data_IF_856222121375
#
_entry.id   IF_856222121375
#
_cell.length_a   1.000
_cell.length_b   1.000
_cell.length_c   1.000
_cell.angle_alpha   90.00
_cell.angle_beta   90.00
_cell.angle_gamma   90.00
#
_symmetry.space_group_name_H-M   'P 1'
#
loop_
_entity.id
_entity.type
_entity.pdbx_description
1 polymer ?
#
# COMPACT_ATOMS: atom_id res chain seq x y z
N UNK A 1 -16.76 49.99 -43.16
CA UNK A 1 -17.90 49.60 -43.45
C UNK A 1 -17.94 48.06 -44.16
N UNK A 2 -18.45 46.83 -42.92
CA UNK A 2 -18.47 45.94 -43.12
C UNK A 2 -18.03 44.64 -43.83
N UNK A 3 -17.43 43.80 -43.21
CA UNK A 3 -18.37 42.84 -41.98
C UNK A 3 -17.44 41.45 -42.10
N UNK A 4 -17.37 40.99 -40.69
CA UNK A 4 -17.19 39.70 -40.04
C UNK A 4 -17.41 38.38 -40.95
N UNK A 5 -17.13 37.31 -40.77
CA UNK A 5 -17.17 36.25 -40.51
C UNK A 5 -15.91 34.97 -39.81
N UNK A 6 -16.54 34.50 -38.83
CA UNK A 6 -15.31 34.17 -38.25
C UNK A 6 -15.56 32.42 -38.40
N UNK A 7 -14.21 31.38 -38.72
CA UNK A 7 -14.38 30.09 -39.36
C UNK A 7 -13.06 29.41 -37.78
N UNK A 8 -13.41 28.48 -36.84
CA UNK A 8 -12.62 27.91 -36.35
C UNK A 8 -12.25 26.74 -37.12
N UNK A 9 -10.99 26.46 -36.58
CA UNK A 9 -10.55 25.24 -36.95
C UNK A 9 -10.02 24.48 -36.22
N UNK A 10 -10.64 24.15 -35.61
CA UNK A 10 -10.64 22.93 -34.33
C UNK A 10 -9.75 21.62 -35.28
N UNK A 11 -8.31 21.32 -34.21
CA UNK A 11 -7.11 20.52 -35.43
C UNK A 11 -7.60 19.29 -34.19
N UNK A 12 -8.54 18.54 -35.10
CA UNK A 12 -8.25 16.86 -33.99
C UNK A 12 -7.27 16.47 -34.15
N UNK A 13 -6.16 16.01 -32.70
CA UNK A 13 -5.14 15.63 -32.79
C UNK A 13 -5.65 13.60 -32.80
N UNK A 14 -5.55 13.14 -33.93
CA UNK A 14 -5.50 12.10 -34.45
C UNK A 14 -4.50 11.01 -33.54
N UNK A 15 -4.76 10.22 -32.49
CA UNK A 15 -3.92 9.17 -31.51
C UNK A 15 -4.21 8.03 -32.11
N UNK A 16 -3.20 7.90 -33.30
CA UNK A 16 -3.28 6.23 -33.67
C UNK A 16 -2.58 5.22 -32.82
N UNK A 17 -4.28 4.20 -32.87
CA UNK A 17 -3.66 3.37 -32.02
C UNK A 17 -2.52 1.94 -31.82
N UNK A 18 -1.69 2.04 -31.01
CA UNK A 18 -0.52 1.23 -31.40
C UNK A 18 -0.82 -0.54 -31.59
N UNK A 19 -0.40 -1.23 -32.42
CA UNK A 19 -0.63 -2.39 -33.21
C UNK A 19 -0.58 -3.07 -31.99
N UNK A 20 -1.77 -4.35 -33.06
CA UNK A 20 -1.86 -5.46 -32.72
C UNK A 20 -1.14 -6.67 -33.15
N UNK A 21 -0.84 -6.69 -31.76
CA UNK A 21 0.52 -8.48 -32.41
C UNK A 21 -0.59 -9.48 -32.32
N UNK A 22 -0.87 -10.00 -33.68
CA UNK A 22 -1.15 -11.53 -33.91
C UNK A 22 -0.65 -12.59 -32.89
N UNK A 23 -1.08 -13.27 -32.53
CA UNK A 23 -0.31 -14.80 -31.79
C UNK A 23 -0.71 -15.62 -33.22
N UNK A 24 1.12 -15.90 -33.57
CA UNK A 24 0.95 -17.34 -34.32
C UNK A 24 0.55 -18.73 -34.01
N UNK A 25 -0.23 -19.11 -34.80
CA UNK A 25 -0.55 -21.08 -34.73
C UNK A 25 0.29 -21.28 -34.20
N UNK A 26 -0.20 -22.55 -33.37
CA UNK A 26 0.38 -23.45 -32.73
C UNK A 26 0.78 -24.61 -34.06
N UNK A 27 1.92 -24.97 -34.26
CA UNK A 27 2.17 -26.22 -34.90
C UNK A 27 3.00 -27.36 -33.78
N UNK A 28 1.81 -28.36 -33.74
CA UNK A 28 2.16 -29.29 -33.28
C UNK A 28 3.64 -30.54 -33.71
N UNK A 29 4.35 -30.80 -33.43
CA UNK A 29 4.98 -32.16 -34.00
C UNK A 29 4.16 -33.35 -33.43
N UNK A 30 3.58 -34.25 -34.06
CA UNK A 30 3.76 -35.96 -33.63
C UNK A 30 5.07 -36.02 -34.02
N UNK A 31 5.56 -37.54 -32.78
CA UNK A 31 6.15 -38.42 -33.16
C UNK A 31 6.53 -39.56 -32.39
N UNK A 32 5.97 -41.07 -32.70
CA UNK A 32 6.77 -42.01 -31.74
C UNK A 32 7.37 -42.49 -30.41
N UNK A 33 6.58 -43.12 -29.94
CA UNK A 33 6.58 -44.20 -29.08
C UNK A 33 7.66 -45.30 -29.40
N UNK A 34 8.52 -45.62 -28.80
CA UNK A 34 9.59 -46.67 -28.37
C UNK A 34 9.37 -47.01 -27.06
N UNK A 35 9.13 -48.72 -27.35
CA UNK A 35 9.37 -49.48 -26.23
C UNK A 35 11.12 -50.00 -25.79
N UNK A 36 11.18 -50.14 -24.75
CA UNK A 36 12.29 -51.34 -24.14
C UNK A 36 12.28 -51.21 -22.66
N UNK A 37 11.61 -52.48 -22.77
CA UNK A 37 11.26 -53.42 -21.33
C UNK A 37 12.72 -54.02 -20.22
N UNK A 38 13.09 -54.13 -19.24
CA UNK A 38 13.92 -55.05 -18.35
C UNK A 38 13.62 -54.00 -16.89
N UNK A 39 12.90 -54.63 -15.78
CA UNK A 39 13.11 -55.96 -15.10
C UNK A 39 14.49 -55.72 -14.11
N UNK A 40 14.11 -55.78 -12.99
CA UNK A 40 15.08 -56.08 -11.68
C UNK A 40 14.14 -55.85 -10.39
N UNK A 41 14.37 -56.70 -9.63
CA UNK A 41 13.31 -56.86 -8.19
C UNK A 41 14.57 -56.99 -7.21
N UNK A 42 13.79 -56.56 -5.66
CA UNK A 42 13.83 -56.84 -4.71
C UNK A 42 14.99 -56.47 -3.84
N UNK A 43 15.50 -57.20 -2.57
CA UNK A 43 14.09 -56.78 -1.23
C UNK A 43 14.64 -56.03 0.54
N UNK A 44 13.53 -55.89 0.62
CA UNK A 44 13.33 -55.76 2.61
C UNK A 44 15.14 -55.83 3.21
N UNK A 45 15.24 -55.23 4.34
CA UNK A 45 14.96 -55.71 5.70
C UNK A 45 15.70 -54.88 6.81
N UNK A 46 14.69 -54.32 7.85
CA UNK A 46 15.02 -54.11 9.13
C UNK A 46 15.57 -55.62 9.91
N UNK A 47 16.21 -55.04 11.35
CA UNK A 47 15.44 -55.56 12.77
C UNK A 47 15.70 -54.61 14.00
N UNK A 48 14.82 -54.50 14.73
CA UNK A 48 14.74 -54.76 15.81
C UNK A 48 15.28 -54.15 17.33
N UNK A 49 14.37 -53.61 18.01
CA UNK A 49 14.09 -53.73 19.60
C UNK A 49 15.28 -53.32 20.42
N UNK A 50 14.81 -52.63 21.42
CA UNK A 50 13.94 -52.27 22.25
C UNK A 50 13.34 -51.16 23.24
N UNK A 51 11.68 -51.01 24.17
CA UNK A 51 11.26 -50.78 24.49
C UNK A 51 11.55 -50.70 26.25
N UNK A 52 10.95 -49.12 27.00
CA UNK A 52 10.17 -49.45 27.86
C UNK A 52 9.13 -48.41 28.16
N UNK A 53 8.50 -49.20 28.26
CA UNK A 53 7.07 -48.04 28.56
C UNK A 53 7.03 -47.45 30.04
N UNK A 54 6.46 -46.31 30.20
CA UNK A 54 5.24 -45.90 31.49
C UNK A 54 4.00 -45.10 30.80
N UNK A 55 3.09 -45.61 31.41
CA UNK A 55 1.81 -44.39 30.57
C UNK A 55 2.33 -43.48 32.01
N UNK A 56 1.53 -42.14 31.34
CA UNK A 56 0.68 -41.17 32.14
C UNK A 56 -0.05 -39.69 31.53
N UNK A 57 -1.46 -40.16 31.42
CA UNK A 57 -1.80 -38.79 30.79
C UNK A 57 -2.60 -37.74 31.85
N UNK A 58 -3.20 -36.28 31.45
CA UNK A 58 -2.75 -35.12 31.28
C UNK A 58 -2.91 -33.52 32.20
N UNK A 59 -1.86 -33.36 32.06
CA UNK A 59 -1.84 -32.22 33.09
C UNK A 59 -1.86 -30.50 32.53
N UNK A 60 -3.05 -29.85 32.09
CA UNK A 60 -2.98 -28.53 31.25
C UNK A 60 -1.95 -27.73 32.53
N UNK A 61 -1.40 -26.91 31.63
CA UNK A 61 -1.21 -25.68 31.69
C UNK A 61 -0.17 -25.39 30.87
N UNK A 62 -0.37 -24.69 29.89
CA UNK A 62 0.47 -23.78 28.34
C UNK A 62 0.54 -21.92 29.32
N UNK A 63 1.22 -21.77 30.14
CA UNK A 63 0.93 -20.49 30.52
C UNK A 63 2.06 -20.11 28.87
N UNK A 64 1.34 -18.88 28.39
CA UNK A 64 1.92 -17.57 27.63
C UNK A 64 3.01 -17.51 28.36
N UNK A 65 4.22 -16.63 27.20
CA UNK A 65 4.92 -15.59 28.21
C UNK A 65 4.51 -14.51 28.78
N UNK A 66 4.10 -13.86 29.55
CA UNK A 66 4.19 -12.64 29.97
C UNK A 66 5.51 -12.19 29.84
N UNK A 67 5.59 -11.23 28.80
CA UNK A 67 6.41 -10.14 28.87
C UNK A 67 5.86 -9.38 29.97
N UNK A 68 6.42 -9.30 31.42
CA UNK A 68 6.76 -8.02 32.52
C UNK A 68 7.74 -7.54 32.40
N UNK A 69 8.22 -6.22 31.25
CA UNK A 69 9.17 -5.49 31.22
C UNK A 69 8.89 -4.77 32.97
N UNK A 70 10.41 -4.81 33.91
CA UNK A 70 10.67 -5.15 35.07
C UNK A 70 11.59 -3.48 34.66
N UNK A 71 11.21 -2.31 35.39
CA UNK A 71 11.73 -1.03 36.03
C UNK A 71 12.98 -0.91 35.16
N UNK A 72 12.62 -0.19 34.22
CA UNK A 72 13.87 0.52 33.42
C UNK A 72 14.15 1.89 34.36
N UNK A 73 14.97 2.07 34.83
CA UNK A 73 15.54 3.12 35.49
C UNK A 73 15.48 4.58 34.73
N UNK A 74 14.68 5.72 34.97
CA UNK A 74 14.76 6.55 34.03
C UNK A 74 16.17 7.05 34.36
N UNK A 75 17.13 7.11 32.95
CA UNK A 75 18.18 7.88 32.56
C UNK A 75 18.21 8.01 31.29
N UNK A 76 18.46 9.87 31.41
CA UNK A 76 18.61 10.08 29.75
C UNK A 76 18.35 9.63 28.42
N UNK A 77 17.47 8.86 28.04
CA UNK A 77 17.04 8.50 26.53
C UNK A 77 16.85 9.35 26.00
N UNK A 78 15.41 10.53 26.50
CA UNK A 78 14.73 11.27 25.39
C UNK A 78 16.25 12.34 25.26
N UNK A 79 17.32 12.80 25.48
CA UNK A 79 18.27 13.38 25.03
C UNK A 79 18.67 12.77 23.67
N UNK A 80 19.14 11.67 23.58
CA UNK A 80 19.70 11.22 22.77
C UNK A 80 18.61 10.72 21.28
N UNK A 81 17.47 10.55 21.76
CA UNK A 81 16.72 10.05 20.34
C UNK A 81 16.30 11.31 19.95
N UNK A 82 15.95 12.51 20.97
CA UNK A 82 15.76 13.62 20.23
C UNK A 82 16.76 14.41 19.29
N UNK A 83 18.11 14.08 19.89
CA UNK A 83 18.88 14.77 18.94
C UNK A 83 18.83 13.67 17.89
N UNK A 84 19.13 12.60 17.68
CA UNK A 84 19.35 11.80 16.75
C UNK A 84 17.82 12.04 15.63
N UNK A 85 16.85 12.29 16.25
CA UNK A 85 15.55 12.89 15.48
C UNK A 85 15.72 14.04 14.84
N UNK A 86 16.21 15.40 15.39
CA UNK A 86 16.67 16.44 14.85
C UNK A 86 17.55 16.68 14.07
N UNK A 87 18.15 15.52 13.90
CA UNK A 87 19.53 15.76 13.32
C UNK A 87 19.25 15.22 11.72
N UNK A 88 18.36 13.80 11.49
CA UNK A 88 17.83 13.17 10.65
C UNK A 88 16.99 14.24 9.96
N UNK A 89 15.95 15.15 10.97
CA UNK A 89 14.91 16.04 10.03
C UNK A 89 15.66 17.30 8.90
N UNK A 90 16.95 17.47 9.89
CA UNK A 90 17.84 18.30 9.28
C UNK A 90 18.30 18.19 7.70
N UNK A 91 18.75 16.89 7.93
CA UNK A 91 19.30 15.84 6.53
C UNK A 91 18.53 15.74 5.83
N UNK A 92 17.22 15.69 6.17
CA UNK A 92 16.36 15.49 5.09
C UNK A 92 15.51 16.47 4.38
N UNK A 93 15.77 18.12 4.94
CA UNK A 93 15.21 19.26 4.79
C UNK A 93 16.71 19.46 3.69
N UNK A 94 18.06 19.16 4.01
CA UNK A 94 19.02 19.49 3.08
C UNK A 94 18.79 18.67 1.94
N UNK A 95 18.06 17.46 1.68
CA UNK A 95 18.06 16.79 0.97
C UNK A 95 17.12 17.36 -0.20
N UNK A 96 15.46 17.72 0.45
CA UNK A 96 14.93 18.27 -0.05
C UNK A 96 15.18 19.86 -1.04
N UNK A 97 15.72 20.72 -0.55
CA UNK A 97 16.44 21.68 -0.65
C UNK A 97 17.82 21.34 -2.02
N UNK A 98 18.23 20.49 -1.81
CA UNK A 98 18.72 20.48 -3.02
C UNK A 98 18.26 19.55 -3.95
N UNK A 99 16.85 18.92 -4.17
CA UNK A 99 16.24 17.93 -5.16
C UNK A 99 15.28 19.29 -5.66
N UNK A 100 14.89 20.64 -5.04
CA UNK A 100 14.60 22.07 -5.78
C UNK A 100 14.96 22.47 -6.43
N UNK A 101 16.34 22.77 -6.33
CA UNK A 101 17.50 23.38 -6.64
C UNK A 101 17.62 22.57 -8.26
N UNK A 102 17.99 21.43 -8.57
CA UNK A 102 17.96 20.85 -8.83
C UNK A 102 16.87 20.43 -10.16
N UNK A 103 15.48 20.76 -9.48
CA UNK A 103 14.32 20.59 -10.66
C UNK A 103 14.13 22.03 -10.91
N UNK A 104 14.37 22.93 -10.66
CA UNK A 104 14.87 24.61 -10.81
C UNK A 104 15.96 24.86 -11.95
N UNK A 105 17.22 24.36 -11.62
CA UNK A 105 18.14 24.19 -12.75
C UNK A 105 17.58 23.01 -13.97
N UNK A 106 17.04 22.07 -13.97
CA UNK A 106 16.48 21.56 -15.43
C UNK A 106 15.35 22.55 -15.64
N UNK A 107 14.84 23.07 -15.18
CA UNK A 107 13.68 24.17 -15.49
C UNK A 107 14.55 25.17 -16.66
N UNK A 108 15.10 25.83 -16.30
CA UNK A 108 15.86 26.95 -16.73
C UNK A 108 16.69 25.80 -18.22
N UNK A 109 17.14 25.28 -18.18
CA UNK A 109 17.97 24.36 -19.01
C UNK A 109 16.95 23.53 -20.29
N UNK A 110 15.88 22.93 -19.31
CA UNK A 110 14.67 22.59 -20.59
C UNK A 110 13.15 22.81 -20.27
N UNK A 111 12.11 23.71 -20.25
CA UNK A 111 10.89 24.12 -19.72
C UNK A 111 10.29 23.10 -20.41
N UNK A 112 10.33 22.46 -21.72
CA UNK A 112 9.39 21.10 -21.73
C UNK A 112 9.61 20.13 -20.91
N UNK A 113 10.55 20.18 -20.24
CA UNK A 113 9.99 18.81 -19.59
C UNK A 113 9.31 19.17 -17.91
N UNK A 114 9.44 19.95 -18.06
CA UNK A 114 8.22 20.49 -16.47
C UNK A 114 6.94 20.49 -17.28
N UNK A 115 6.63 20.21 -18.32
CA UNK A 115 5.30 20.01 -18.99
C UNK A 115 4.83 18.48 -18.59
N UNK A 116 5.91 17.97 -18.00
CA UNK A 116 5.17 16.41 -17.72
C UNK A 116 4.76 16.62 -16.32
N UNK A 117 3.54 15.80 -16.13
CA UNK A 117 2.79 15.92 -14.98
C UNK A 117 3.72 15.66 -13.39
N UNK A 118 4.08 14.34 -13.57
CA UNK A 118 5.24 13.87 -12.71
C UNK A 118 5.99 14.70 -12.18
N UNK A 119 6.98 15.68 -12.86
CA UNK A 119 7.88 16.60 -12.63
C UNK A 119 6.99 18.05 -11.60
N UNK A 120 5.84 18.51 -12.54
CA UNK A 120 5.35 19.29 -11.89
C UNK A 120 4.92 19.12 -10.38
N UNK A 121 4.35 18.16 -10.50
CA UNK A 121 3.55 17.21 -8.55
C UNK A 121 4.90 17.28 -7.98
N UNK A 122 5.97 16.70 -8.40
CA UNK A 122 7.26 16.65 -7.65
C UNK A 122 7.74 18.06 -7.58
N UNK A 123 7.44 19.04 -8.39
CA UNK A 123 7.81 20.36 -7.60
C UNK A 123 7.39 21.16 -6.38
N UNK A 124 5.79 20.95 -6.77
CA UNK A 124 4.99 21.09 -6.12
C UNK A 124 5.15 20.99 -4.32
N UNK A 125 5.64 19.25 -4.53
CA UNK A 125 6.18 18.75 -3.67
C UNK A 125 6.74 19.38 -2.86
N UNK A 126 8.62 19.52 -3.11
CA UNK A 126 9.67 20.17 -3.20
C UNK A 126 9.37 21.80 -2.30
N UNK A 127 8.24 22.42 -2.58
CA UNK A 127 8.04 23.81 -3.11
C UNK A 127 7.80 23.87 -1.26
N UNK A 128 6.71 22.70 -1.89
CA UNK A 128 5.90 22.83 0.39
C UNK A 128 7.03 22.34 1.11
N UNK A 129 7.61 21.38 1.01
CA UNK A 129 8.69 20.39 1.85
C UNK A 129 9.76 21.46 2.19
N UNK A 130 10.13 22.29 1.70
CA UNK A 130 11.09 24.12 1.91
C UNK A 130 10.83 24.73 2.33
N UNK A 131 9.62 25.36 2.36
CA UNK A 131 8.57 26.23 2.85
C UNK A 131 8.89 27.42 2.06
N UNK A 132 9.65 27.32 0.73
CA UNK A 132 10.23 28.27 0.25
C UNK A 132 8.59 29.17 -0.83
N UNK A 133 8.72 30.12 -0.43
CA UNK A 133 7.63 31.01 0.13
C UNK A 133 6.94 31.90 -0.95
N UNK A 134 5.78 31.98 -1.19
CA UNK A 134 5.04 32.88 -2.47
C UNK A 134 5.04 33.47 -3.34
N UNK A 135 6.25 33.64 -3.88
CA UNK A 135 6.22 33.37 -5.54
C UNK A 135 6.16 32.33 -6.50
N UNK A 136 6.60 31.44 -5.96
CA UNK A 136 6.44 29.77 -6.11
C UNK A 136 5.08 29.12 -5.97
N UNK A 137 4.44 29.71 -5.25
CA UNK A 137 2.99 29.39 -5.04
C UNK A 137 2.13 29.51 -6.12
N UNK A 138 2.16 30.59 -6.61
CA UNK A 138 0.99 31.26 -7.48
C UNK A 138 1.49 30.65 -8.82
N UNK A 139 2.61 30.27 -9.26
CA UNK A 139 3.03 29.58 -10.71
C UNK A 139 2.23 28.50 -10.47
N UNK A 140 3.16 27.83 -9.37
CA UNK A 140 3.05 26.02 -9.19
C UNK A 140 1.33 25.76 -8.62
N UNK A 141 1.04 26.49 -8.19
CA UNK A 141 -0.68 26.26 -8.55
C UNK A 141 -1.83 26.71 -9.45
N UNK A 142 -1.33 27.20 -10.30
CA UNK A 142 -1.26 27.60 -12.01
C UNK A 142 -1.38 26.37 -12.30
N UNK A 143 0.01 25.80 -12.49
CA UNK A 143 0.42 24.16 -13.01
C UNK A 143 -0.71 23.39 -12.43
N UNK A 144 -0.48 23.71 -11.21
CA UNK A 144 -1.06 22.40 -10.23
C UNK A 144 -2.71 22.02 -11.10
N UNK A 145 -3.93 23.42 -10.93
CA UNK A 145 -4.86 23.92 -11.46
C UNK A 145 -5.26 23.12 -12.80
N UNK A 146 -3.80 23.25 -13.67
CA UNK A 146 -3.94 23.56 -15.54
C UNK A 146 -4.27 21.67 -15.71
N UNK A 147 -2.73 20.89 -14.22
CA UNK A 147 -3.33 19.52 -14.21
C UNK A 147 -4.29 18.62 -14.06
N UNK A 148 -4.83 19.23 -12.92
CA UNK A 148 -6.32 18.74 -12.39
C UNK A 148 -7.14 18.99 -13.71
N UNK A 149 -7.21 19.68 -14.72
CA UNK A 149 -8.23 19.77 -15.38
C UNK A 149 -7.45 19.14 -16.79
N UNK A 150 -6.96 18.61 -16.44
CA UNK A 150 -6.30 18.00 -18.18
C UNK A 150 -6.99 16.46 -17.97
N UNK A 151 -7.71 16.02 -17.57
CA UNK A 151 -8.33 14.67 -18.14
C UNK A 151 -9.22 14.11 -16.91
N UNK A 152 -9.62 12.68 -17.13
CA UNK A 152 -10.36 11.84 -15.85
C UNK A 152 -9.65 11.93 -14.81
N UNK A 153 -10.67 11.66 -13.87
CA UNK A 153 -10.17 11.49 -12.63
C UNK A 153 -9.01 10.09 -11.83
N UNK A 154 -8.70 9.82 -12.92
CA UNK A 154 -7.78 8.45 -12.55
C UNK A 154 -6.24 8.90 -13.02
N UNK A 155 -5.05 8.86 -12.46
CA UNK A 155 -3.67 9.35 -13.09
C UNK A 155 -3.36 10.75 -12.29
N UNK A 156 -2.28 11.12 -13.11
CA UNK A 156 -1.71 12.98 -12.81
C UNK A 156 -3.15 13.84 -12.48
N UNK A 157 -4.30 13.53 -13.20
CA UNK A 157 -5.34 15.22 -12.73
C UNK A 157 -5.67 15.13 -11.39
N UNK A 158 -6.05 13.34 -11.10
CA UNK A 158 -6.62 13.02 -9.52
C UNK A 158 -5.43 13.53 -8.58
N UNK A 159 -4.29 13.24 -8.84
CA UNK A 159 -3.32 13.57 -7.46
C UNK A 159 -3.39 15.02 -7.50
N UNK A 160 -2.80 15.99 -8.78
CA UNK A 160 -3.18 16.91 -8.95
C UNK A 160 -4.46 18.00 -7.82
N UNK A 161 -5.91 17.15 -8.43
CA UNK A 161 -6.95 17.70 -7.09
C UNK A 161 -6.83 17.44 -5.48
N UNK A 162 -6.13 16.26 -5.59
CA UNK A 162 -5.73 15.74 -3.98
C UNK A 162 -4.92 17.16 -3.41
N UNK A 163 -4.04 17.21 -3.89
CA UNK A 163 -3.46 18.64 -3.99
C UNK A 163 -3.28 20.07 -3.42
N UNK A 164 -4.54 20.27 -4.51
CA UNK A 164 -5.58 21.25 -4.56
C UNK A 164 -5.96 21.44 -3.40
N UNK A 165 -7.17 20.16 -3.20
CA UNK A 165 -8.02 20.18 -2.23
C UNK A 165 -6.71 20.17 -0.35
N UNK A 166 -6.06 19.63 -0.50
CA UNK A 166 -4.87 19.79 0.94
C UNK A 166 -4.57 21.61 0.96
N UNK A 167 -4.66 21.80 -0.11
CA UNK A 167 -3.98 23.31 -0.78
C UNK A 167 -5.05 23.88 0.37
N UNK A 168 -6.10 23.88 -0.36
CA UNK A 168 -7.29 24.85 0.12
C UNK A 168 -8.22 24.48 1.71
N UNK A 169 -7.72 23.10 1.94
CA UNK A 169 -8.49 22.37 3.34
C UNK A 169 -9.72 22.17 3.04
N UNK A 170 -10.19 21.37 1.87
CA UNK A 170 -11.07 20.58 1.25
C UNK A 170 -10.64 18.72 0.80
N UNK A 171 -10.11 18.74 1.48
CA UNK A 171 -9.15 17.52 1.09
C UNK A 171 -10.10 16.00 1.52
N UNK A 172 -10.79 16.41 2.85
CA UNK A 172 -11.83 15.32 3.69
C UNK A 172 -12.84 14.97 2.59
N UNK A 173 -13.37 15.69 1.46
CA UNK A 173 -14.50 15.70 0.42
C UNK A 173 -13.95 14.74 -0.83
N UNK A 174 -12.88 14.81 -0.89
CA UNK A 174 -11.83 14.20 -2.14
C UNK A 174 -12.37 12.52 -2.04
N UNK A 175 -12.75 12.25 -3.31
CA UNK A 175 -12.76 10.91 -3.77
C UNK A 175 -11.53 9.73 -3.51
N UNK A 176 -11.43 8.78 -2.35
CA UNK A 176 -10.34 7.88 -2.36
C UNK A 176 -9.52 8.68 -1.29
N UNK A 177 -9.97 9.02 -0.24
CA UNK A 177 -9.67 10.13 1.10
C UNK A 177 -10.18 8.69 2.05
N UNK A 178 -9.43 8.72 2.80
CA UNK A 178 -9.25 7.98 4.13
C UNK A 178 -8.99 8.38 5.25
N UNK A 179 -9.42 8.64 6.65
CA UNK A 179 -8.87 8.77 7.73
C UNK A 179 -8.10 7.90 8.70
N UNK A 180 -7.28 8.02 9.38
CA UNK A 180 -6.28 7.70 10.03
C UNK A 180 -6.89 8.12 11.75
N UNK A 181 -7.27 6.99 12.21
CA UNK A 181 -7.77 7.31 13.86
C UNK A 181 -6.45 7.56 14.91
N UNK A 182 -6.59 8.41 15.33
CA UNK A 182 -5.83 9.00 16.34
C UNK A 182 -5.80 7.57 17.84
N UNK A 183 -4.78 7.14 18.02
CA UNK A 183 -5.33 6.05 19.49
C UNK A 183 -4.02 7.11 20.43
N UNK A 184 -4.32 6.64 22.00
CA UNK A 184 -3.72 7.04 22.67
C UNK A 184 -2.89 5.98 22.98
N UNK A 185 -3.53 4.66 22.78
CA UNK A 185 -3.03 3.34 23.47
C UNK A 185 -2.97 2.30 22.15
N UNK A 186 -1.63 1.79 22.14
CA UNK A 186 -1.37 0.27 21.04
C UNK A 186 -2.53 -0.55 21.11
N UNK A 187 -2.99 -0.96 20.12
CA UNK A 187 -3.66 -2.32 20.02
C UNK A 187 -2.96 -3.33 20.38
N UNK A 188 -3.85 -4.38 20.71
CA UNK A 188 -3.12 -5.67 20.76
C UNK A 188 -3.12 -6.50 19.70
N UNK A 189 -2.25 -6.79 19.18
CA UNK A 189 -2.01 -7.50 17.99
C UNK A 189 -2.26 -9.07 17.64
N UNK A 190 -3.68 -9.06 17.58
CA UNK A 190 -3.70 -11.16 18.34
C UNK A 190 -4.67 -11.21 16.93
N UNK A 191 -5.01 -10.39 15.78
CA UNK A 191 -5.80 -10.18 14.45
C UNK A 191 -7.27 -10.01 14.70
N UNK A 192 -7.67 -9.74 15.77
CA UNK A 192 -8.60 -9.97 15.72
C UNK A 192 -10.04 -8.20 15.48
N UNK A 193 -8.89 -7.51 15.75
CA UNK A 193 -9.83 -5.79 15.26
C UNK A 193 -10.83 -5.38 16.43
N UNK A 194 -10.31 -5.53 17.66
CA UNK A 194 -11.82 -5.29 18.85
C UNK A 194 -11.48 -4.45 19.42
N UNK A 195 -10.66 -4.14 19.12
CA UNK A 195 -10.28 -2.74 20.07
C UNK A 195 -10.98 -1.39 19.56
N UNK A 196 -11.34 -0.40 20.54
CA UNK A 196 -12.36 0.08 19.78
C UNK A 196 -12.42 1.31 19.16
N UNK A 197 -11.11 1.44 18.70
CA UNK A 197 -10.62 2.52 17.76
C UNK A 197 -10.83 1.76 16.78
N UNK A 198 -10.87 0.76 16.30
CA UNK A 198 -10.71 -0.50 15.23
C UNK A 198 -12.26 0.07 14.43
N UNK A 199 -13.23 0.20 15.53
CA UNK A 199 -14.92 0.45 15.20
C UNK A 199 -14.86 1.89 14.79
N UNK A 200 -14.41 2.62 15.00
CA UNK A 200 -14.59 4.26 14.85
C UNK A 200 -13.84 4.22 13.50
N UNK A 201 -12.85 3.61 13.18
CA UNK A 201 -11.80 3.95 11.88
C UNK A 201 -12.04 3.90 10.65
N UNK A 202 -11.80 4.88 9.76
CA UNK A 202 -12.65 4.81 8.59
C UNK A 202 -12.25 3.45 8.00
N UNK A 203 -13.09 3.29 6.97
CA UNK A 203 -13.06 1.95 6.09
C UNK A 203 -12.51 2.82 4.84
N UNK A 204 -11.52 2.19 4.16
CA UNK A 204 -10.77 1.77 3.13
C UNK A 204 -10.99 0.41 2.11
N UNK A 205 -11.96 0.34 1.20
CA UNK A 205 -12.94 -0.65 0.59
C UNK A 205 -12.10 -0.68 -0.42
N UNK A 206 -11.83 -1.88 -0.89
CA UNK A 206 -10.94 -2.13 -2.12
C UNK A 206 -11.95 -3.09 -2.76
N UNK A 207 -11.80 -2.88 -3.89
CA UNK A 207 -13.24 -3.08 -4.81
C UNK A 207 -13.00 -3.35 -6.36
N UNK A 208 -13.35 -4.17 -7.19
CA UNK A 208 -12.95 -5.11 -8.27
C UNK A 208 -13.72 -3.98 -9.18
N UNK A 209 -12.05 -3.92 -10.11
CA UNK A 209 -13.16 -3.32 -11.15
C UNK A 209 -14.36 -3.47 -12.04
N UNK A 210 -14.92 -4.61 -11.78
CA UNK A 210 -16.24 -4.84 -12.97
C UNK A 210 -17.52 -5.15 -12.25
N UNK A 211 -18.18 -3.92 -11.01
CA UNK A 211 -18.97 -3.68 -10.85
C UNK A 211 -19.87 -2.69 -10.99
N UNK A 212 -19.79 -2.31 -12.38
CA UNK A 212 -20.10 -1.54 -13.50
C UNK A 212 -21.45 -2.43 -14.59
N UNK A 213 -20.99 -3.63 -14.77
CA UNK A 213 -22.21 -4.35 -15.40
C UNK A 213 -23.51 -4.85 -14.86
N UNK A 214 -24.59 -3.85 -14.32
CA UNK A 214 -25.61 -3.46 -14.52
C UNK A 214 -26.16 -3.90 -16.00
N UNK A 215 -26.41 -5.56 -16.16
CA UNK A 215 -27.21 -5.59 -17.20
C UNK A 215 -27.32 -7.72 -16.86
N UNK A 216 -29.01 -7.37 -16.80
CA UNK A 216 -30.49 -8.38 -17.13
C UNK A 216 -30.26 -9.26 -16.59
N UNK A 217 -30.80 -9.64 -15.63
CA UNK A 217 -31.43 -10.70 -15.34
C UNK A 217 -31.01 -12.13 -15.88
N UNK A 218 -30.02 -12.97 -15.37
CA UNK A 218 -30.63 -14.59 -15.01
C UNK A 218 -29.79 -15.36 -13.92
N UNK A 219 -30.72 -15.35 -13.42
CA UNK A 219 -30.25 -16.67 -12.53
C UNK A 219 -29.24 -17.42 -12.55
N UNK A 220 -28.46 -16.61 -11.52
CA UNK A 220 -27.24 -16.92 -10.43
C UNK A 220 -26.56 -16.09 -9.79
N UNK A 221 -26.96 -16.08 -8.72
CA UNK A 221 -26.56 -15.14 -7.77
C UNK A 221 -24.70 -15.60 -7.50
N UNK A 222 -24.58 -14.49 -8.34
CA UNK A 222 -22.60 -13.94 -8.32
C UNK A 222 -22.40 -13.86 -7.10
N UNK A 223 -21.93 -14.42 -5.98
CA UNK A 223 -21.25 -13.98 -4.91
C UNK A 223 -20.76 -12.65 -5.36
N UNK A 224 -21.11 -11.67 -4.98
CA UNK A 224 -20.10 -10.28 -4.87
C UNK A 224 -19.05 -10.85 -3.59
N UNK A 225 -17.55 -11.01 -4.05
CA UNK A 225 -16.73 -10.95 -3.65
C UNK A 225 -16.89 -9.60 -2.96
N UNK A 226 -17.22 -10.04 -1.64
CA UNK A 226 -17.02 -8.61 -0.41
C UNK A 226 -15.43 -8.37 0.15
N UNK A 227 -15.53 -6.39 -0.16
CA UNK A 227 -14.63 -6.07 -0.28
C UNK A 227 -13.54 -6.36 1.04
N UNK A 228 -12.72 -6.50 0.21
CA UNK A 228 -11.30 -5.92 1.57
C UNK A 228 -11.44 -4.47 2.16
N UNK A 229 -11.42 -4.78 3.47
CA UNK A 229 -11.62 -3.94 4.34
C UNK A 229 -9.97 -3.34 4.79
N UNK A 230 -9.71 -2.12 5.03
CA UNK A 230 -8.38 -1.76 5.41
C UNK A 230 -8.71 -0.63 6.06
N UNK A 231 -8.63 -0.16 7.79
CA UNK A 231 -8.60 0.63 7.95
C UNK A 231 -7.13 1.22 9.40
N UNK A 232 -7.19 2.06 9.39
CA UNK A 232 -5.61 2.76 9.64
C UNK A 232 -5.72 3.81 10.71
N UNK A 233 -4.98 3.28 12.09
CA UNK A 233 -4.92 4.53 13.30
C UNK A 233 -3.71 4.74 13.39
N UNK A 234 -3.11 5.99 14.08
CA UNK A 234 -1.62 5.95 15.11
C UNK A 234 -1.24 6.35 15.73
N UNK A 235 -0.62 6.49 16.77
CA UNK A 235 0.02 7.16 17.40
C UNK A 235 1.44 8.12 17.29
N UNK A 236 1.82 8.26 18.49
CA UNK A 236 3.36 9.05 18.25
C UNK A 236 4.56 7.90 18.05
N UNK A 237 4.46 6.46 18.23
CA UNK A 237 5.98 5.78 17.38
C UNK A 237 4.69 5.27 16.61
N UNK A 238 3.84 4.60 16.31
CA UNK A 238 3.58 3.42 15.09
C UNK A 238 2.28 4.06 14.19
N UNK A 239 2.50 3.79 13.33
CA UNK A 239 1.07 3.58 12.15
C UNK A 239 0.70 2.21 12.22
N UNK A 240 -0.72 2.17 12.34
CA UNK A 240 -1.51 1.01 13.04
C UNK A 240 -2.57 0.62 11.56
N UNK A 241 -2.10 -0.75 10.96
CA UNK A 241 -3.31 -0.88 9.86
C UNK A 241 -4.53 -2.38 10.54
N UNK A 242 -5.78 -2.45 10.01
CA UNK A 242 -6.29 -3.24 10.36
C UNK A 242 -6.78 -3.99 8.81
N UNK A 243 -6.71 -5.53 8.94
CA UNK A 243 -7.25 -5.61 7.59
C UNK A 243 -8.24 -6.86 8.07
N UNK A 244 -9.06 -6.98 6.93
CA UNK A 244 -10.27 -7.71 6.80
C UNK A 244 -10.58 -8.43 5.32
N UNK A 245 -10.15 -9.25 4.73
CA UNK A 245 -10.29 -10.24 4.39
C UNK A 245 -10.97 -11.34 3.67
N UNK A 246 -12.68 -10.95 3.16
CA UNK A 246 -13.22 -12.23 3.14
C UNK A 246 -13.05 -12.83 2.42
N UNK A 247 -13.35 -14.13 1.95
CA UNK A 247 -12.80 -15.44 1.39
C UNK A 247 -14.09 -16.39 1.43
N UNK A 248 -15.30 -15.74 0.44
CA UNK A 248 -16.32 -16.38 0.25
C UNK A 248 -16.15 -17.73 -0.37
N UNK A 249 -17.13 -18.95 0.41
CA UNK A 249 -16.72 -20.25 -0.57
C UNK A 249 -15.50 -20.79 0.21
N UNK A 250 -14.53 -20.07 0.87
CA UNK A 250 -13.82 -20.63 1.87
C UNK A 250 -13.82 -21.03 3.24
N UNK A 251 -14.65 -21.97 3.52
CA UNK A 251 -14.23 -22.29 5.01
C UNK A 251 -13.17 -23.00 5.49
N UNK A 252 -12.24 -23.38 4.79
CA UNK A 252 -10.86 -23.69 5.34
C UNK A 252 -10.15 -22.78 5.83
N UNK A 253 -9.63 -22.59 7.44
CA UNK A 253 -8.89 -21.87 7.67
C UNK A 253 -7.43 -22.04 7.46
N UNK A 254 -6.70 -20.98 6.70
CA UNK A 254 -5.81 -20.94 6.18
C UNK A 254 -4.50 -21.35 7.29
N UNK A 255 -3.84 -22.28 7.02
CA UNK A 255 -2.41 -22.40 7.66
C UNK A 255 -1.44 -21.52 7.63
N UNK A 256 -1.20 -20.64 9.24
CA UNK A 256 -0.24 -19.56 9.01
C UNK A 256 1.26 -20.14 8.75
N UNK A 257 2.35 -19.66 8.12
CA UNK A 257 3.16 -19.71 7.82
C UNK A 257 4.23 -20.69 9.07
N UNK A 258 4.60 -21.72 9.10
CA UNK A 258 5.75 -22.05 10.11
C UNK A 258 7.13 -21.18 10.13
N UNK A 259 7.32 -20.94 9.38
CA UNK A 259 8.69 -19.87 9.08
C UNK A 259 8.31 -18.56 8.33
N UNK A 260 8.76 -17.76 9.13
CA UNK A 260 8.32 -16.68 8.22
C UNK A 260 9.91 -15.90 8.21
N UNK A 261 10.08 -15.41 6.99
CA UNK A 261 11.45 -15.51 6.62
C UNK A 261 11.02 -13.33 6.23
N UNK A 262 12.54 -12.90 5.72
CA UNK A 262 12.83 -11.77 5.25
C UNK A 262 11.95 -11.78 3.66
N UNK A 263 11.36 -10.77 2.93
CA UNK A 263 11.28 -10.59 1.68
C UNK A 263 10.52 -12.05 1.54
N UNK A 264 9.54 -12.63 1.61
CA UNK A 264 8.98 -13.65 1.50
C UNK A 264 8.58 -13.50 -0.74
N UNK A 265 8.23 -14.54 -1.21
CA UNK A 265 7.71 -14.57 -2.43
C UNK A 265 6.24 -14.57 -1.90
N UNK A 266 5.18 -13.66 -2.42
CA UNK A 266 3.88 -13.77 -2.26
C UNK A 266 3.00 -14.28 -3.25
N UNK A 267 3.57 -14.25 -4.51
CA UNK A 267 3.00 -14.38 -5.46
C UNK A 267 2.04 -15.45 -6.02
N UNK A 268 2.34 -16.67 -4.79
CA UNK A 268 1.30 -17.86 -4.93
C UNK A 268 0.50 -18.04 -3.57
N UNK A 269 0.22 -16.39 -3.16
CA UNK A 269 -0.69 -16.63 -2.11
C UNK A 269 -1.49 -15.40 -1.55
N UNK A 270 -2.91 -15.27 -0.92
CA UNK A 270 -3.63 -14.31 -1.11
C UNK A 270 -2.96 -12.98 -0.05
N UNK A 271 -2.61 -12.43 -0.81
CA UNK A 271 -1.93 -10.85 0.18
C UNK A 271 -2.35 -9.87 -0.51
N UNK A 272 -2.36 -9.14 0.82
CA UNK A 272 -2.77 -7.36 0.46
C UNK A 272 -1.25 -6.42 0.38
N UNK A 273 -1.17 -5.86 -0.51
CA UNK A 273 0.00 -4.71 -0.94
C UNK A 273 -0.57 -3.21 -0.98
N UNK A 274 0.15 -2.90 0.33
CA UNK A 274 0.08 -1.16 0.67
C UNK A 274 1.28 -0.44 -0.42
N UNK A 275 0.56 0.79 -0.62
CA UNK A 275 2.15 1.58 -1.15
C UNK A 275 2.16 3.22 -0.19
N UNK A 276 2.67 3.45 0.04
CA UNK A 276 2.95 4.78 1.09
C UNK A 276 3.93 5.63 0.45
N UNK A 277 3.46 6.46 0.44
CA UNK A 277 4.35 7.94 -0.18
C UNK A 277 4.10 9.37 1.09
N UNK A 278 4.93 9.10 1.80
CA UNK A 278 4.96 9.59 3.08
C UNK A 278 5.30 11.04 2.78
N UNK A 279 5.84 11.79 1.82
CA UNK A 279 6.40 13.55 1.43
C UNK A 279 5.58 13.45 0.56
N UNK A 280 4.34 12.95 -0.09
CA UNK A 280 3.83 13.35 -1.51
C UNK A 280 4.79 13.42 -2.51
N UNK A 281 6.07 13.04 -2.77
CA UNK A 281 6.59 13.49 -3.94
C UNK A 281 6.28 12.65 -4.99
N UNK A 282 5.39 11.89 -5.00
CA UNK A 282 4.74 10.72 -6.24
C UNK A 282 6.03 10.21 -7.03
N UNK A 283 6.85 9.71 -6.68
CA UNK A 283 7.86 9.15 -7.07
C UNK A 283 8.73 8.50 -6.18
N UNK A 284 8.75 8.27 -4.95
CA UNK A 284 9.15 7.14 -4.07
C UNK A 284 7.88 7.17 -2.94
N UNK A 285 8.23 5.45 -2.70
CA UNK A 285 7.18 5.17 -2.07
C UNK A 285 7.94 3.80 -1.41
N UNK A 286 7.38 3.23 -0.22
CA UNK A 286 7.51 2.03 0.51
C UNK A 286 6.44 1.01 0.23
N UNK A 287 6.80 -0.11 0.12
CA UNK A 287 5.79 -1.36 -0.51
C UNK A 287 5.70 -2.13 0.45
N UNK A 288 4.80 -2.35 1.44
CA UNK A 288 4.82 -3.89 2.17
C UNK A 288 3.39 -4.35 1.80
N UNK A 289 3.89 -6.00 2.08
CA UNK A 289 3.45 -6.92 1.71
C UNK A 289 2.54 -7.62 2.29
N UNK A 290 1.43 -8.49 2.55
CA UNK A 290 1.20 -9.64 4.07
C UNK A 290 0.25 -10.63 3.77
N UNK A 291 0.52 -11.37 3.42
CA UNK A 291 -0.34 -12.56 3.26
C UNK A 291 -1.01 -13.20 3.97
N UNK A 292 -1.74 -13.85 3.59
CA UNK A 292 -3.27 -14.44 5.20
C UNK A 292 -2.51 -15.30 5.95
N UNK A 293 -0.97 -16.02 5.56
CA UNK A 293 -0.45 -17.24 6.10
C UNK A 293 0.66 -16.39 6.89
N UNK A 294 0.33 -14.85 7.38
CA UNK A 294 1.72 -13.99 7.64
C UNK A 294 3.03 -13.94 7.50
N UNK A 295 3.28 -14.44 6.03
CA UNK A 295 4.66 -13.77 5.48
C UNK A 295 4.05 -12.68 4.95
N UNK A 296 5.45 -11.81 5.23
CA UNK A 296 5.45 -10.28 4.33
C UNK A 296 6.34 -10.30 3.64
N UNK A 297 6.88 -9.31 2.96
CA UNK A 297 7.99 -8.46 2.25
C UNK A 297 7.83 -6.87 2.58
N UNK A 298 9.11 -5.97 2.40
CA UNK A 298 8.96 -5.26 2.59
C UNK A 298 10.12 -4.10 1.30
N UNK A 299 9.83 -2.48 0.56
CA UNK A 299 10.39 -2.13 -0.07
C UNK A 299 10.80 -0.91 -0.20
N UNK A 300 11.56 -0.22 -0.94
CA UNK A 300 11.38 1.07 -0.86
C UNK A 300 11.93 1.52 -2.28
N UNK A 301 11.49 1.79 -3.29
CA UNK A 301 11.24 2.58 -4.52
C UNK A 301 11.99 0.97 -5.35
N UNK A 302 11.64 -0.05 -4.82
CA UNK A 302 12.42 -1.45 -5.62
C UNK A 302 13.19 -1.90 -4.64
N UNK A 303 13.83 -1.18 -3.37
CA UNK A 303 15.07 -1.55 -2.81
C UNK A 303 14.47 -2.10 -1.79
N UNK A 304 14.84 -3.74 -1.67
CA UNK A 304 14.60 -5.00 -1.02
C UNK A 304 15.93 -5.05 0.09
N UNK A 305 16.73 -3.93 -0.29
CA UNK A 305 17.42 -4.15 1.61
C UNK A 305 16.51 -2.69 2.37
N UNK A 306 15.52 -2.11 1.80
CA UNK A 306 14.73 -0.69 2.72
C UNK A 306 14.02 -2.30 3.93
N UNK A 307 14.52 -2.54 4.87
CA UNK A 307 14.03 -3.09 6.51
C UNK A 307 13.25 -2.48 7.25
N UNK A 308 12.13 -1.79 7.08
CA UNK A 308 11.51 -1.57 8.51
C UNK A 308 11.56 -2.23 9.18
N UNK A 309 11.21 -1.55 10.98
CA UNK A 309 10.67 -2.72 11.90
C UNK A 309 9.38 -2.46 11.59
N UNK A 310 8.82 -3.69 11.86
CA UNK A 310 6.93 -3.60 11.99
C UNK A 310 6.75 -5.08 12.27
N UNK A 311 5.42 -5.00 13.37
CA UNK A 311 5.06 -6.36 13.64
C UNK A 311 4.00 -6.63 13.01
N UNK A 312 3.65 -8.05 12.76
CA UNK A 312 2.40 -8.26 11.82
C UNK A 312 1.63 -9.56 12.76
N UNK A 313 0.11 -9.56 13.22
CA UNK A 313 -0.59 -10.77 13.46
C UNK A 313 -1.79 -10.77 12.52
N UNK A 314 -1.54 -12.05 12.58
CA UNK A 314 -2.62 -12.66 11.17
C UNK A 314 -3.64 -14.00 11.83
N UNK A 315 -4.56 -14.04 11.79
CA UNK A 315 -5.86 -14.63 11.86
C UNK A 315 -6.31 -15.07 10.95
N UNK A 316 -6.62 -16.66 11.04
CA UNK A 316 -7.65 -16.95 9.40
C UNK A 316 -9.21 -17.07 10.46
N UNK A 317 -9.83 -17.15 9.89
CA UNK A 317 -11.22 -17.80 10.35
C UNK A 317 -12.09 -18.46 8.86
N UNK A 318 -13.17 -19.39 9.78
CA UNK A 318 -14.19 -19.49 8.55
C UNK A 318 -14.66 -18.24 7.46
N UNK A 319 -14.44 -18.05 6.15
CA UNK A 319 -14.78 -17.15 5.22
C UNK A 319 -14.24 -16.09 5.44
N UNK A 320 -13.21 -15.79 6.45
CA UNK A 320 -12.25 -14.91 6.14
C UNK A 320 -10.86 -14.59 6.36
N UNK A 321 -9.69 -13.76 6.38
CA UNK A 321 -8.14 -13.60 7.05
C UNK A 321 -8.26 -12.46 7.48
N UNK A 322 -7.69 -11.94 8.67
CA UNK A 322 -7.82 -11.12 9.54
C UNK A 322 -6.59 -10.64 9.58
N UNK A 323 -5.82 -9.28 9.85
CA UNK A 323 -4.72 -9.14 10.29
C UNK A 323 -4.47 -7.80 10.85
N UNK A 324 -3.45 -7.55 11.52
CA UNK A 324 -3.09 -6.70 12.41
C UNK A 324 -1.42 -6.12 12.07
N UNK A 325 -1.62 -5.07 11.92
CA UNK A 325 0.40 -4.23 11.59
C UNK A 325 0.26 -3.43 13.00
N UNK A 326 1.87 -3.24 13.37
CA UNK A 326 1.99 -1.80 13.58
C UNK A 326 3.38 -1.57 13.35
N UNK A 327 3.49 -0.44 12.30
CA UNK A 327 4.70 0.14 11.51
C UNK A 327 5.57 1.39 12.64
N UNK A 328 6.62 1.08 13.16
CA UNK A 328 7.36 1.84 13.45
C UNK A 328 7.41 3.32 12.65
N UNK A 329 7.09 4.48 13.06
CA UNK A 329 6.71 5.84 12.48
C UNK A 329 8.48 6.05 11.77
N UNK A 330 9.57 6.08 12.81
CA UNK A 330 10.63 6.61 12.64
C UNK A 330 11.36 5.65 11.49
N UNK A 331 10.70 4.27 11.36
CA UNK A 331 11.44 3.64 9.73
C UNK A 331 10.48 4.14 8.45
N UNK A 332 9.48 5.07 8.35
CA UNK A 332 8.46 5.22 7.23
C UNK A 332 8.78 7.10 7.31
N UNK A 333 9.05 7.76 7.83
CA UNK A 333 9.05 8.66 8.05
C UNK A 333 10.26 10.02 9.16
N UNK A 334 10.64 11.21 8.36
CA UNK A 334 11.58 11.82 9.20
C UNK A 334 10.05 13.33 10.06
N UNK A 335 9.00 13.00 9.45
CA UNK A 335 8.16 13.78 10.46
C UNK A 335 8.17 13.33 11.80
N UNK A 336 7.66 14.43 12.38
CA UNK A 336 7.88 14.24 14.19
C UNK A 336 6.25 14.35 14.81
N UNK A 337 5.62 15.04 13.75
CA UNK A 337 4.13 14.78 13.57
C UNK A 337 3.18 14.94 12.74
N UNK A 338 2.72 13.97 13.12
CA UNK A 338 1.41 13.80 11.63
C UNK A 338 0.07 14.30 12.33
N UNK A 339 0.12 14.89 13.10
CA UNK A 339 -1.65 15.85 13.09
C UNK A 339 -1.72 16.69 12.25
N UNK A 340 -3.18 16.42 11.37
CA UNK A 340 -3.20 17.24 10.35
C UNK A 340 -2.46 17.32 8.71
N UNK A 341 -1.74 16.48 9.06
CA UNK A 341 -0.71 15.73 7.59
C UNK A 341 -1.44 15.09 6.62
N UNK A 342 -0.96 14.45 5.78
CA UNK A 342 -1.53 13.82 4.93
C UNK A 342 -0.39 12.89 4.05
N UNK A 343 -0.75 11.80 3.63
CA UNK A 343 0.17 10.56 2.65
C UNK A 343 -0.65 10.49 1.83
N UNK A 344 0.25 10.28 0.75
CA UNK A 344 -0.23 9.26 -0.47
C UNK A 344 -0.36 8.03 -0.33
N UNK A 345 -1.45 7.40 -0.31
CA UNK A 345 -1.51 5.87 -0.34
C UNK A 345 -2.70 5.07 -1.06
N UNK A 346 -1.81 3.63 -1.77
CA UNK A 346 -3.11 3.16 -2.10
C UNK A 346 -2.70 1.42 -1.41
N UNK A 347 -3.51 0.66 -2.07
CA UNK A 347 -3.37 -0.46 -1.65
C UNK A 347 -4.58 -1.95 -2.52
N UNK A 348 -4.13 -2.65 -2.78
CA UNK A 348 -4.62 -3.85 -3.55
C UNK A 348 -4.10 -5.11 -2.80
N UNK A 349 -5.10 -5.91 -3.10
CA UNK A 349 -5.25 -7.63 -2.57
C UNK A 349 -4.86 -7.86 -4.47
N UNK A 350 -4.20 -9.03 -3.89
CA UNK A 350 -3.92 -10.05 -4.93
C UNK A 350 -4.14 -11.63 -4.89
N UNK A 351 -4.86 -12.40 -5.29
CA UNK A 351 -5.27 -13.73 -4.64
C UNK A 351 -4.44 -15.04 -5.89
N UNK A 352 -4.40 -15.83 -5.74
CA UNK A 352 -3.58 -16.77 -6.41
C UNK A 352 -4.30 -17.44 -7.45
N UNK A 353 -6.19 -16.98 -7.91
CA UNK A 353 -6.81 -17.46 -8.81
C UNK A 353 -6.49 -16.66 -9.47
N UNK A 354 -5.46 -15.39 -9.45
CA UNK A 354 -5.66 -14.38 -10.30
C UNK A 354 -6.49 -12.84 -9.83
N UNK A 355 -7.64 -12.77 -8.88
CA UNK A 355 -8.78 -12.11 -8.61
C UNK A 355 -7.74 -10.88 -7.83
N UNK A 356 -7.90 -9.75 -8.33
CA UNK A 356 -7.28 -8.25 -7.79
C UNK A 356 -8.39 -7.76 -7.32
N UNK A 357 -8.10 -6.98 -6.04
CA UNK A 357 -9.10 -5.74 -5.89
C UNK A 357 -7.89 -4.80 -5.47
N UNK A 358 -8.53 -3.26 -5.66
CA UNK A 358 -7.70 -2.39 -5.88
C UNK A 358 -8.50 -1.06 -4.98
N UNK A 359 -7.87 -0.14 -4.34
CA UNK A 359 -8.79 0.91 -3.68
C UNK A 359 -8.77 2.14 -4.97
N UNK A 360 -8.14 2.40 -6.10
CA UNK A 360 -8.35 3.45 -6.92
C UNK A 360 -9.01 2.63 -7.88
N UNK A 361 -9.03 1.06 -7.72
CA UNK A 361 -10.36 0.40 -8.79
C UNK A 361 -9.62 -0.27 -10.18
N UNK A 362 -8.07 0.21 -9.98
CA UNK A 362 -7.09 0.24 -11.41
C UNK A 362 -6.44 -1.62 -11.02
N UNK A 363 -6.78 -2.07 -12.26
CA UNK A 363 -6.19 -3.55 -12.62
C UNK A 363 -4.82 -3.05 -13.00
N UNK A 364 -4.16 -3.08 -11.87
CA UNK A 364 -2.26 -2.87 -12.25
C UNK A 364 -2.08 -3.90 -11.82
N UNK A 365 -0.90 -4.93 -12.12
CA UNK A 365 0.55 -5.49 -11.73
C UNK A 365 1.06 -4.79 -11.02
N UNK A 366 1.69 -3.52 -10.84
CA UNK A 366 2.33 -2.39 -10.68
C UNK A 366 1.66 -1.67 -9.57
N UNK A 367 2.38 -1.47 -8.40
CA UNK A 367 1.85 -0.63 -6.99
C UNK A 367 1.75 0.99 -8.42
N UNK A 368 0.98 1.58 -8.46
CA UNK A 368 1.11 3.05 -9.07
C UNK A 368 0.97 3.77 -8.67
N UNK A 369 1.79 5.07 -8.26
CA UNK A 369 1.83 6.50 -7.53
C UNK A 369 0.70 6.91 -7.74
N UNK A 370 0.73 7.49 -8.71
CA UNK A 370 -0.46 8.20 -9.79
C UNK A 370 -1.87 7.71 -9.70
N UNK A 371 -1.81 6.33 -8.88
CA UNK A 371 -3.27 5.67 -8.17
C UNK A 371 -3.67 5.94 -6.97
N UNK A 372 -2.57 6.67 -6.01
CA UNK A 372 -3.26 6.71 -4.38
C UNK A 372 -3.92 7.91 -4.51
N UNK A 373 -4.62 7.27 -3.34
CA UNK A 373 -5.35 8.08 -2.58
C UNK A 373 -4.83 9.09 -1.08
N UNK A 374 -5.50 9.95 -0.39
CA UNK A 374 -5.04 10.22 0.61
C UNK A 374 -5.65 9.50 1.73
N UNK A 375 -4.44 9.40 3.09
CA UNK A 375 -4.87 8.73 4.17
C UNK A 375 -4.22 10.61 4.89
N UNK A 376 -5.59 10.46 5.49
CA UNK A 376 -5.66 12.11 6.26
C UNK A 376 -5.58 11.78 7.95
N UNK A 377 -3.98 12.03 8.30
CA UNK A 377 -3.77 11.92 9.69
C UNK A 377 -4.99 13.05 10.75
N UNK A 378 -6.07 12.20 11.36
CA UNK A 378 -6.98 13.29 11.69
C UNK A 378 -6.16 13.56 13.30
N UNK A 379 -6.35 15.01 13.49
CA UNK A 379 -6.04 16.10 13.91
C UNK A 379 -6.07 15.72 15.60
N UNK A 380 -5.61 15.59 16.62
CA UNK A 380 -6.05 15.37 18.12
C UNK A 380 -6.93 16.53 18.35
N UNK A 381 -8.40 15.94 18.59
CA UNK A 381 -9.51 17.04 18.97
C UNK A 381 -8.82 17.39 20.44
N UNK A 382 -7.94 18.24 20.14
CA UNK A 382 -8.06 19.04 22.11
C UNK A 382 -9.68 19.53 22.50
N UNK A 383 -9.82 18.25 23.45
CA UNK A 383 -11.14 18.23 24.55
C UNK A 383 -10.81 19.62 25.02
N UNK A 384 -11.63 20.54 24.75
CA UNK A 384 -11.42 21.91 25.86
C UNK A 384 -12.57 21.61 26.54
#
# INVERSE_FOLDING_TARGET
WWGNDVGAQTAAWNATPFGVVNPVRDQQPTMHSTVVSASGALPLAAPDAPVPSTSDEPSSNSKAPVVRTQDATLFDANAGQMSAVVDRSSQALSADVARHQLLHATQIQSPVLLARPDLELRQFSCDRLTQSTVQSSDEGLARLKHLASAGPLIGWPQMAQQELGLWFGHASGLRWTVAAESTDRPPLLDGTLNDPFWQRANVMELTELDATTQTTQTTQVTQALQATQIRWAYDHEYLYVGIISPRPNDDTPLPVAERRGYDADLSGVDHVQLTLDTDRDYCTAIELGIAADGRTYDRCCGCADYNPKWHVSVRSQTGQWTAELAIELDALTTQTDLSGKAWAVSARRLQPDGNHQSWSRLRSHAAYLNASGLLLFAGTTDSQ
#
